data_IF_464124862684
#
_entry.id   IF_464124862684
#
_cell.length_a   1.000
_cell.length_b   1.000
_cell.length_c   1.000
_cell.angle_alpha   90.00
_cell.angle_beta   90.00
_cell.angle_gamma   90.00
#
_symmetry.space_group_name_H-M   'P 1'
#
loop_
_entity.id
_entity.type
_entity.pdbx_description
1 polymer ?
#
# COMPACT_ATOMS: atom_id res chain seq x y z
N UNK A 1 -3.63 -10.67 -3.83
CA UNK A 1 -3.30 -10.43 -3.18
C UNK A 1 -4.43 -10.06 -1.52
N UNK A 2 -4.34 -10.34 -0.91
CA UNK A 2 -5.67 -9.93 -0.11
C UNK A 2 -5.22 -8.52 1.15
N UNK A 3 -6.14 -8.04 1.41
CA UNK A 3 -5.70 -6.94 2.08
C UNK A 3 -6.77 -7.42 3.71
N UNK A 4 -5.81 -7.18 4.95
CA UNK A 4 -6.81 -6.92 6.42
C UNK A 4 -8.15 -5.86 6.48
N UNK A 5 -7.82 -4.95 6.19
CA UNK A 5 -8.55 -4.26 6.22
C UNK A 5 -8.58 -2.64 5.53
N UNK A 6 -9.66 -2.21 4.85
CA UNK A 6 -9.62 -0.66 4.63
C UNK A 6 -10.21 0.53 5.27
N UNK A 7 -9.39 1.35 5.74
CA UNK A 7 -10.20 2.85 6.63
C UNK A 7 -10.32 4.01 6.12
N UNK A 8 -12.00 4.12 5.66
CA UNK A 8 -11.78 5.22 4.84
C UNK A 8 -11.89 6.91 5.80
N UNK A 9 -11.67 7.61 5.23
CA UNK A 9 -11.82 8.97 6.29
C UNK A 9 -10.65 9.25 7.26
N UNK A 10 -9.28 8.46 7.06
CA UNK A 10 -8.32 8.09 7.97
C UNK A 10 -7.65 9.01 8.09
N UNK A 11 -7.01 9.79 9.41
CA UNK A 11 -6.49 11.15 9.32
C UNK A 11 -5.13 10.72 10.26
N UNK A 12 -4.88 9.73 10.76
CA UNK A 12 -3.82 8.70 11.35
C UNK A 12 -2.78 8.69 10.41
N UNK A 13 -2.92 8.13 9.12
CA UNK A 13 -1.73 7.40 8.17
C UNK A 13 -1.59 8.03 6.93
N UNK A 14 -0.67 9.37 7.49
CA UNK A 14 -0.19 10.41 6.24
C UNK A 14 -0.87 11.57 6.58
N UNK A 15 -0.54 12.61 5.61
CA UNK A 15 -1.14 13.88 5.51
C UNK A 15 -2.44 14.09 5.27
N UNK A 16 -3.17 15.09 5.50
CA UNK A 16 -4.76 15.31 5.23
C UNK A 16 -5.57 13.71 5.98
N UNK A 17 -6.71 13.82 4.90
CA UNK A 17 -8.16 13.29 4.49
C UNK A 17 -7.52 11.70 3.87
N UNK A 18 -7.27 10.39 4.23
CA UNK A 18 -7.03 9.39 2.94
C UNK A 18 -8.02 8.04 3.28
N UNK A 19 -7.94 7.28 2.54
CA UNK A 19 -8.42 6.00 2.09
C UNK A 19 -6.84 5.05 2.36
N UNK A 20 -6.99 4.70 3.47
CA UNK A 20 -5.65 3.88 4.01
C UNK A 20 -5.82 2.56 3.57
N UNK A 21 -5.01 1.42 2.99
CA UNK A 21 -5.38 0.04 2.29
C UNK A 21 -4.43 -0.60 3.47
N UNK A 22 -4.77 -1.40 4.58
CA UNK A 22 -3.64 -2.75 5.47
C UNK A 22 -3.82 -3.70 4.57
N UNK A 23 -2.23 -4.19 3.80
CA UNK A 23 -2.11 -5.09 3.03
C UNK A 23 -1.92 -6.17 3.83
N UNK A 24 -2.15 -7.68 3.30
CA UNK A 24 -1.99 -8.92 3.98
C UNK A 24 -0.80 -9.24 3.40
N UNK A 25 0.66 -10.38 4.29
CA UNK A 25 1.97 -10.59 3.76
C UNK A 25 2.80 -9.70 4.60
N UNK A 26 3.71 -10.55 5.39
CA UNK A 26 4.99 -9.51 5.60
C UNK A 26 5.74 -11.11 5.98
N UNK A 27 7.32 -10.22 5.21
CA UNK A 27 8.20 -11.29 6.27
C UNK A 27 8.99 -10.99 7.18
N UNK A 28 8.85 -9.35 7.61
CA UNK A 28 9.46 -8.65 8.37
C UNK A 28 9.75 -9.41 9.77
N UNK A 29 8.43 -9.75 10.22
CA UNK A 29 8.05 -10.37 11.66
C UNK A 29 8.71 -9.42 12.74
N UNK A 30 8.60 -8.28 12.71
CA UNK A 30 9.32 -7.18 13.85
C UNK A 30 8.88 -7.39 14.91
N UNK A 31 9.89 -7.45 16.12
CA UNK A 31 9.32 -7.53 17.62
C UNK A 31 8.74 -6.68 18.04
N UNK A 32 7.45 -6.78 18.60
CA UNK A 32 6.55 -6.05 19.28
C UNK A 32 5.56 -5.55 17.93
N UNK A 33 5.47 -6.10 16.71
CA UNK A 33 4.26 -5.51 15.69
C UNK A 33 2.90 -5.49 16.39
N UNK A 34 2.10 -4.61 15.97
CA UNK A 34 0.83 -4.59 16.94
C UNK A 34 -0.07 -5.15 15.95
N UNK A 35 0.49 -5.83 14.66
CA UNK A 35 -0.53 -6.40 13.12
C UNK A 35 -0.42 -7.82 12.89
N UNK A 36 0.47 -8.55 13.84
CA UNK A 36 0.94 -9.74 13.81
C UNK A 36 0.00 -10.77 12.56
N UNK A 37 -1.26 -10.66 12.86
CA UNK A 37 -2.78 -11.10 11.92
C UNK A 37 -2.13 -10.48 10.69
N UNK A 38 -1.36 -9.86 10.12
CA UNK A 38 -1.39 -9.31 8.76
C UNK A 38 0.20 -9.99 8.15
N UNK A 39 0.82 -10.86 8.75
CA UNK A 39 1.91 -11.59 8.38
C UNK A 39 1.36 -12.53 7.53
N UNK A 40 0.60 -13.00 7.77
CA UNK A 40 -0.27 -13.91 6.84
C UNK A 40 -0.48 -13.50 5.33
N UNK A 41 0.02 -14.27 4.35
CA UNK A 41 -0.51 -13.24 2.95
C UNK A 41 -1.97 -13.91 2.85
N UNK A 42 -2.37 -14.95 2.97
CA UNK A 42 -4.10 -15.37 2.72
C UNK A 42 -4.71 -14.67 3.68
N UNK A 43 -4.57 -13.72 4.75
CA UNK A 43 -5.48 -13.32 6.07
C UNK A 43 -6.38 -12.10 5.36
N UNK A 44 -7.33 -12.16 6.01
CA UNK A 44 -8.33 -11.08 5.00
C UNK A 44 -8.84 -11.32 3.68
N UNK A 45 -9.35 -10.38 3.45
CA UNK A 45 -9.97 -10.29 2.17
C UNK A 45 -9.29 -10.43 0.93
N UNK A 46 -9.64 -11.06 -0.39
CA UNK A 46 -9.34 -11.17 -1.77
C UNK A 46 -9.22 -8.92 -2.06
N UNK A 47 -7.93 -8.81 -2.49
CA UNK A 47 -8.30 -7.74 -3.01
C UNK A 47 -8.53 -7.38 -4.93
N UNK A 48 -10.17 -7.45 -4.80
CA UNK A 48 -11.04 -7.60 -5.82
C UNK A 48 -10.74 -6.18 -6.55
N UNK A 49 -11.58 -6.73 -8.06
CA UNK A 49 -11.52 -5.20 -8.60
C UNK A 49 -12.75 -4.27 -8.41
N UNK A 50 -13.79 -5.19 -7.42
CA UNK A 50 -14.88 -4.39 -7.14
C UNK A 50 -14.25 -3.70 -5.56
N UNK A 51 -13.72 -3.98 -4.96
CA UNK A 51 -12.82 -3.45 -3.84
C UNK A 51 -12.03 -2.27 -3.96
N UNK A 52 -11.05 -2.58 -5.34
CA UNK A 52 -10.38 -1.23 -5.87
C UNK A 52 -10.89 -0.08 -6.67
N UNK A 53 -12.36 -0.40 -7.04
CA UNK A 53 -13.45 0.64 -7.93
C UNK A 53 -13.59 1.16 -6.24
N UNK A 54 -14.26 0.58 -5.37
CA UNK A 54 -14.75 1.36 -4.05
C UNK A 54 -13.78 2.24 -3.83
N UNK A 55 -12.57 1.54 -3.68
CA UNK A 55 -11.16 2.69 -2.92
C UNK A 55 -11.30 3.89 -3.80
N UNK A 56 -11.34 3.68 -5.52
CA UNK A 56 -11.50 4.78 -6.62
C UNK A 56 -12.49 5.67 -5.97
N UNK A 57 -13.97 5.21 -5.59
CA UNK A 57 -15.13 5.69 -5.79
C UNK A 57 -14.53 6.91 -4.23
N UNK A 58 -14.29 6.03 -3.23
CA UNK A 58 -13.78 6.96 -2.26
C UNK A 58 -12.72 8.19 -2.01
N UNK A 59 -12.04 8.47 -2.87
CA UNK A 59 -11.36 9.20 -2.94
C UNK A 59 -11.31 10.71 -3.95
N UNK A 60 -12.89 10.53 -4.64
CA UNK A 60 -13.44 11.16 -5.34
C UNK A 60 -13.74 12.71 -5.11
N UNK A 61 -14.25 13.04 -3.71
CA UNK A 61 -14.36 14.36 -2.93
C UNK A 61 -12.72 14.84 -2.82
N UNK A 62 -13.04 16.22 -2.97
CA UNK A 62 -11.69 17.31 -3.36
C UNK A 62 -11.04 17.17 -1.82
N UNK A 63 -11.23 16.77 -1.02
CA UNK A 63 -10.76 17.42 0.45
C UNK A 63 -10.31 15.67 1.05
N UNK A 64 -10.24 14.96 0.06
CA UNK A 64 -9.46 13.20 0.22
C UNK A 64 -8.25 13.42 -0.49
N UNK A 65 -6.93 13.56 0.21
CA UNK A 65 -5.84 14.23 0.13
C UNK A 65 -5.26 12.90 -0.79
N UNK A 66 -5.66 11.55 -0.89
CA UNK A 66 -5.37 10.31 -1.41
C UNK A 66 -5.54 9.71 -0.98
N UNK A 67 -4.68 7.97 -1.28
CA UNK A 67 -4.35 6.62 -0.48
C UNK A 67 -3.17 6.70 0.57
N UNK A 68 -3.31 5.46 1.42
CA UNK A 68 -1.95 5.18 1.96
C UNK A 68 -1.97 3.67 2.09
N UNK A 69 -1.08 3.06 1.70
CA UNK A 69 -0.25 1.99 1.62
C UNK A 69 0.71 1.17 2.85
N UNK A 70 -0.19 0.58 3.72
CA UNK A 70 0.65 -0.14 5.17
C UNK A 70 -0.26 -1.07 5.23
N UNK A 71 0.07 -1.61 6.65
CA UNK A 71 -0.54 -3.39 7.06
C UNK A 71 0.50 -3.99 7.30
N UNK A 72 0.50 -4.99 6.73
CA UNK A 72 1.83 -5.97 6.16
C UNK A 72 2.71 -5.27 5.92
N UNK A 73 3.38 -5.79 4.57
CA UNK A 73 4.10 -5.45 3.77
C UNK A 73 4.19 -4.81 2.33
N UNK A 74 3.59 -3.75 2.03
CA UNK A 74 3.09 -3.11 0.30
C UNK A 74 4.29 -3.76 -0.80
N UNK A 75 5.90 -3.55 -0.03
CA UNK A 75 6.52 -3.79 -1.32
C UNK A 75 7.20 -5.92 -1.07
N UNK A 76 6.81 -6.32 -0.44
CA UNK A 76 6.42 -8.09 -0.63
C UNK A 76 6.02 -8.08 -2.44
N UNK A 77 7.25 -8.68 -2.69
CA UNK A 77 6.77 -9.49 -4.47
C UNK A 77 5.33 -9.27 -4.62
N UNK A 78 4.68 -9.95 -3.78
CA UNK A 78 3.46 -10.65 -4.36
C UNK A 78 2.43 -9.68 -4.25
N UNK A 79 2.37 -8.80 -3.09
CA UNK A 79 1.85 -7.64 -2.65
C UNK A 79 2.06 -6.21 -3.98
N UNK A 80 3.34 -6.10 -4.64
CA UNK A 80 3.46 -5.53 -5.65
C UNK A 80 2.99 -5.42 -6.73
N UNK A 81 3.20 -7.06 -6.78
CA UNK A 81 2.32 -7.16 -8.50
C UNK A 81 0.87 -7.02 -8.69
N UNK A 82 0.23 -6.99 -7.42
CA UNK A 82 -1.46 -6.18 -7.57
C UNK A 82 -1.51 -4.64 -7.28
N UNK A 83 -0.38 -4.48 -6.33
CA UNK A 83 -0.52 -2.68 -6.41
C UNK A 83 0.24 -1.90 -7.24
N UNK A 84 1.03 -2.04 -8.01
CA UNK A 84 1.66 -1.47 -9.01
C UNK A 84 0.66 -1.34 -10.09
N UNK A 85 -0.26 -1.91 -10.16
CA UNK A 85 -1.31 -1.51 -11.79
C UNK A 85 -2.59 -0.55 -10.82
N UNK A 86 -2.63 -0.78 -9.64
CA UNK A 86 -3.81 -0.37 -9.01
C UNK A 86 -3.36 1.03 -8.41
N UNK A 87 -1.86 1.40 -8.23
CA UNK A 87 -1.29 2.87 -7.99
C UNK A 87 -1.17 3.24 -9.59
N UNK A 88 -0.36 2.92 -10.13
CA UNK A 88 -0.59 3.66 -11.55
C UNK A 88 -2.22 3.71 -12.06
N UNK A 89 -3.50 2.71 -11.85
CA UNK A 89 -4.69 3.56 -12.44
C UNK A 89 -4.89 4.57 -11.53
N UNK A 90 -4.54 4.95 -10.15
CA UNK A 90 -5.23 5.72 -9.00
C UNK A 90 -4.27 6.96 -9.56
N UNK A 91 -2.88 6.99 -10.08
CA UNK A 91 -2.04 8.62 -10.84
C UNK A 91 -3.03 8.70 -11.96
N UNK A 92 -3.31 7.88 -12.66
CA UNK A 92 -4.18 8.38 -13.75
C UNK A 92 -5.50 9.06 -13.37
N UNK A 93 -6.42 8.71 -12.61
CA UNK A 93 -7.59 9.00 -12.38
C UNK A 93 -7.27 10.41 -11.59
N UNK A 94 -6.54 10.39 -10.81
CA UNK A 94 -6.40 11.42 -9.65
C UNK A 94 -4.71 11.73 -9.92
N UNK A 95 -4.61 12.61 -10.83
CA UNK A 95 -3.35 13.48 -10.98
C UNK A 95 -2.23 13.52 -9.35
N UNK A 96 -3.30 14.55 -8.97
CA UNK A 96 -3.34 15.46 -8.24
C UNK A 96 -3.32 15.26 -6.84
N UNK A 97 -3.66 14.09 -6.69
CA UNK A 97 -3.64 13.31 -5.62
C UNK A 97 -1.94 12.31 -4.91
N UNK A 98 -2.28 12.12 -3.50
CA UNK A 98 -0.63 11.44 -3.02
C UNK A 98 -0.78 10.30 -2.95
N UNK A 99 0.16 9.45 -3.19
CA UNK A 99 0.02 8.18 -2.88
C UNK A 99 1.12 8.17 -1.03
N UNK A 100 0.75 7.16 -0.31
CA UNK A 100 1.61 7.07 0.92
C UNK A 100 1.89 5.84 1.02
N UNK A 101 3.32 5.69 1.45
CA UNK A 101 3.35 4.09 1.58
C UNK A 101 3.98 4.04 2.25
N UNK A 102 4.31 3.54 3.71
CA UNK A 102 4.58 2.67 4.63
C UNK A 102 5.34 1.33 4.49
N UNK A 103 6.80 1.06 4.85
CA UNK A 103 7.07 -0.12 4.65
C UNK A 103 8.52 -0.41 5.73
N UNK A 104 8.80 -1.65 5.83
CA UNK A 104 9.59 -1.99 6.94
C UNK A 104 11.19 -2.30 6.08
N UNK A 105 11.10 -2.04 4.45
CA UNK A 105 12.20 -1.92 4.00
C UNK A 105 12.92 -0.53 4.13
N UNK A 106 14.43 -0.70 3.77
CA UNK A 106 15.18 0.62 3.71
C UNK A 106 15.42 1.25 2.39
N UNK A 107 15.31 2.87 1.96
CA UNK A 107 15.54 3.43 0.95
C UNK A 107 16.23 2.69 0.30
N UNK A 108 17.60 2.38 0.63
CA UNK A 108 18.51 1.99 -0.16
C UNK A 108 18.50 0.38 -0.86
N UNK A 109 17.60 -0.52 0.37
CA UNK A 109 16.57 -1.74 -0.12
C UNK A 109 16.13 -1.22 -1.35
N UNK A 110 15.19 -0.60 -1.26
CA UNK A 110 13.67 -0.53 -2.14
C UNK A 110 14.62 0.31 -3.86
N UNK A 111 15.79 0.86 -3.09
CA UNK A 111 16.20 1.19 -4.95
C UNK A 111 17.22 0.37 -5.38
N UNK A 112 17.52 -0.87 -4.86
CA UNK A 112 18.65 -1.36 -5.49
C UNK A 112 20.04 -1.61 -5.13
N UNK A 113 20.49 -0.42 -4.05
CA UNK A 113 22.06 -0.24 -3.64
C UNK A 113 22.10 -1.23 -2.36
N UNK A 114 21.33 -2.47 -2.05
CA UNK A 114 21.30 -3.27 -1.24
C UNK A 114 20.56 -4.60 -1.42
N UNK A 115 21.05 -5.51 -1.42
CA UNK A 115 20.15 -6.84 -2.43
C UNK A 115 18.51 -6.88 -1.18
N UNK A 116 17.92 -7.13 -2.31
CA UNK A 116 16.42 -7.16 -1.26
C UNK A 116 15.43 -8.22 -1.70
N UNK A 117 14.53 -8.70 -1.41
CA UNK A 117 14.06 -9.48 -2.06
C UNK A 117 12.81 -8.88 -2.93
N UNK A 118 12.35 -7.83 -2.66
CA UNK A 118 10.95 -6.88 -2.84
C UNK A 118 11.51 -6.16 -4.13
N UNK A 119 12.90 -5.99 -4.43
CA UNK A 119 13.71 -4.63 -5.28
C UNK A 119 12.65 -5.36 -6.37
N UNK A 120 12.99 -6.78 -6.75
CA UNK A 120 13.10 -7.20 -8.37
C UNK A 120 12.01 -6.66 -8.79
N UNK A 121 10.32 -6.02 -7.97
CA UNK A 121 9.21 -5.99 -8.43
C UNK A 121 8.57 -4.67 -8.66
N UNK A 122 9.85 -3.54 -7.88
CA UNK A 122 9.94 -2.45 -7.68
C UNK A 122 10.13 -1.69 -8.92
N UNK A 123 9.20 -0.94 -9.81
CA UNK A 123 9.72 -0.35 -10.87
C UNK A 123 9.73 1.05 -10.52
N UNK A 124 8.58 2.00 -10.45
CA UNK A 124 8.46 3.39 -10.38
C UNK A 124 8.27 3.96 -8.85
N UNK A 125 9.14 4.15 -8.17
CA UNK A 125 8.97 5.18 -6.56
C UNK A 125 8.27 6.20 -6.72
N UNK A 126 8.83 6.83 -8.28
CA UNK A 126 8.16 8.01 -8.23
C UNK A 126 6.63 7.91 -8.07
N UNK A 127 5.90 7.05 -8.05
CA UNK A 127 4.36 7.42 -7.76
C UNK A 127 4.11 7.27 -6.47
N UNK A 128 4.81 7.00 -5.31
CA UNK A 128 4.65 7.01 -3.98
C UNK A 128 5.51 7.62 -3.05
N UNK A 129 5.25 8.24 -1.84
CA UNK A 129 5.70 8.76 -0.78
C UNK A 129 5.98 7.84 -0.17
N UNK A 130 7.17 7.10 0.50
CA UNK A 130 7.25 5.93 1.24
C UNK A 130 8.46 7.28 2.59
#
# INVERSE_FOLDING_TARGET
>A
MNYATIKYYDIANGPGVRTSIFVSGCRHHCPGCFNEVAWDFGYGQPFSKAVRNEIFASCQPDYIAGISLLGGEPFEPENQRELLPFVRNFRALYPNKSVWCYSGYTWEQLTGSVPCPARCEVTDLSLIHI
#
